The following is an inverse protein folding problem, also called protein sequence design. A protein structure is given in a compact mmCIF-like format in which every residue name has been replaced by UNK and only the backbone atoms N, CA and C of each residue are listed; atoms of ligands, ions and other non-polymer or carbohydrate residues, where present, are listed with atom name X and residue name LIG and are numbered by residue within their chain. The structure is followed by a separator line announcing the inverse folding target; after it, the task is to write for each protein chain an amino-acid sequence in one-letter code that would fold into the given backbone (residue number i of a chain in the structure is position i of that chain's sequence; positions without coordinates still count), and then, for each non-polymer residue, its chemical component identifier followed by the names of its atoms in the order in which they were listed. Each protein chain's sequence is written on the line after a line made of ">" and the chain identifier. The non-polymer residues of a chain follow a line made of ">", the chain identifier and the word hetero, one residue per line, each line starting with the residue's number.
data_IF_954108628372
#
_entry.id   IF_954108628372
#
_cell.length_a   1.000
_cell.length_b   1.000
_cell.length_c   1.000
_cell.angle_alpha   90.00
_cell.angle_beta   90.00
_cell.angle_gamma   90.00
#
_symmetry.space_group_name_H-M   'P 1'
#
loop_
_entity.id
_entity.type
_entity.pdbx_description
1 polymer ?
#
# COMPACT_ATOMS: atom_id res chain seq x y z
N UNK A 1 -17.67 20.36 -27.63
CA UNK A 1 -17.47 21.34 -27.19
C UNK A 1 -17.57 20.95 -25.52
N UNK A 2 -16.07 20.42 -25.13
CA UNK A 2 -16.04 20.19 -23.54
C UNK A 2 -14.15 19.69 -23.79
N UNK A 3 -13.50 20.40 -24.38
CA UNK A 3 -11.94 19.89 -24.51
C UNK A 3 -11.48 21.16 -23.74
N UNK A 4 -11.84 22.41 -24.08
CA UNK A 4 -11.41 23.85 -23.33
C UNK A 4 -11.44 24.05 -22.39
N UNK A 5 -12.14 23.56 -21.57
CA UNK A 5 -12.79 23.73 -20.04
C UNK A 5 -11.73 23.34 -19.06
N UNK A 6 -10.63 22.64 -19.21
CA UNK A 6 -9.80 21.25 -18.86
C UNK A 6 -9.01 21.97 -19.05
N UNK A 7 -8.27 22.29 -20.35
CA UNK A 7 -6.56 23.42 -20.33
C UNK A 7 -7.08 24.75 -19.78
N UNK A 8 -7.75 25.04 -19.44
CA UNK A 8 -7.50 26.58 -18.68
C UNK A 8 -7.99 26.44 -17.31
N UNK A 9 -8.61 25.65 -16.74
CA UNK A 9 -8.28 24.90 -15.09
C UNK A 9 -6.85 24.45 -14.45
N UNK A 10 -5.97 24.02 -15.78
CA UNK A 10 -4.44 23.79 -15.65
C UNK A 10 -3.99 24.95 -15.68
N UNK A 11 -3.85 25.68 -16.78
CA UNK A 11 -3.20 27.03 -17.34
C UNK A 11 -3.45 27.74 -16.21
N UNK A 12 -4.66 28.32 -15.71
CA UNK A 12 -4.97 29.43 -14.90
C UNK A 12 -3.98 29.39 -13.05
N UNK A 13 -3.77 28.08 -12.92
CA UNK A 13 -2.63 27.75 -11.81
C UNK A 13 -1.21 28.02 -12.12
N UNK A 14 -1.04 27.54 -13.64
CA UNK A 14 0.64 27.15 -13.86
C UNK A 14 0.89 28.60 -13.61
N UNK A 15 0.80 29.58 -14.33
CA UNK A 15 1.14 31.28 -14.32
C UNK A 15 1.66 31.67 -12.93
N UNK A 16 1.05 31.31 -11.71
CA UNK A 16 0.99 31.50 -10.59
C UNK A 16 2.16 30.85 -10.17
N UNK A 17 2.71 29.22 -10.56
CA UNK A 17 3.37 28.30 -9.79
C UNK A 17 4.53 28.73 -10.18
N UNK A 18 5.52 28.23 -9.32
CA UNK A 18 7.59 28.44 -9.52
C UNK A 18 7.81 27.66 -10.42
N UNK A 19 9.38 27.68 -10.54
CA UNK A 19 9.86 26.90 -11.48
C UNK A 19 10.11 25.41 -10.56
N UNK A 20 10.30 24.45 -10.91
CA UNK A 20 10.38 23.25 -10.42
C UNK A 20 11.96 23.07 -9.65
N UNK A 21 12.75 24.17 -9.98
CA UNK A 21 13.96 24.15 -9.21
C UNK A 21 13.86 24.77 -8.02
N UNK A 22 12.72 25.96 -7.94
CA UNK A 22 12.50 26.80 -7.02
C UNK A 22 11.91 25.69 -6.02
N UNK A 23 10.83 25.15 -6.55
CA UNK A 23 9.80 24.34 -5.71
C UNK A 23 10.41 23.08 -4.80
N UNK A 24 11.22 22.87 -5.64
CA UNK A 24 12.39 21.69 -4.37
C UNK A 24 13.53 22.12 -3.74
N UNK A 25 13.76 23.45 -4.26
CA UNK A 25 14.26 23.83 -3.10
C UNK A 25 13.20 24.19 -1.78
N UNK A 26 12.07 24.64 -2.02
CA UNK A 26 10.91 25.15 -1.30
C UNK A 26 10.82 23.83 -0.11
N UNK A 27 10.43 22.92 -0.90
CA UNK A 27 10.45 21.34 -0.20
C UNK A 27 11.19 20.84 0.84
N UNK A 28 12.98 21.15 0.17
CA UNK A 28 13.73 20.77 0.77
C UNK A 28 13.79 21.93 2.29
N UNK A 29 13.62 23.12 2.19
CA UNK A 29 13.33 23.91 3.17
C UNK A 29 11.98 23.77 4.32
N UNK A 30 10.93 23.36 3.55
CA UNK A 30 9.97 22.77 4.64
C UNK A 30 10.43 21.84 5.23
N UNK A 31 10.82 20.50 5.10
CA UNK A 31 11.35 19.41 5.30
C UNK A 31 12.24 19.67 6.73
N UNK A 32 13.43 20.53 6.00
CA UNK A 32 13.96 21.29 7.09
C UNK A 32 13.06 21.60 8.29
N UNK A 33 12.36 22.80 8.47
CA UNK A 33 11.38 23.50 9.22
C UNK A 33 10.80 22.51 9.94
N UNK A 34 10.10 21.02 9.24
CA UNK A 34 9.72 20.57 9.57
C UNK A 34 9.84 19.47 10.94
N UNK A 35 11.63 19.84 10.50
CA UNK A 35 12.87 18.53 11.38
C UNK A 35 12.75 17.07 10.58
N UNK A 36 12.67 16.87 9.71
CA UNK A 36 11.88 15.77 9.09
C UNK A 36 13.17 15.64 7.65
N UNK A 37 14.15 16.63 7.93
CA UNK A 37 15.09 16.23 6.33
C UNK A 37 16.05 15.62 7.07
N UNK A 38 16.71 15.33 7.98
CA UNK A 38 17.74 14.48 8.37
C UNK A 38 17.23 13.17 9.44
N UNK A 39 16.30 13.09 9.47
CA UNK A 39 15.40 11.85 9.60
C UNK A 39 15.33 10.47 8.98
N UNK A 40 15.04 9.52 9.56
CA UNK A 40 14.43 7.76 8.66
C UNK A 40 13.08 8.31 8.25
N UNK A 41 12.94 9.54 6.82
CA UNK A 41 11.76 9.08 6.35
C UNK A 41 11.64 8.44 4.75
N UNK A 42 10.94 8.21 4.07
CA UNK A 42 10.37 7.88 2.71
C UNK A 42 9.49 8.21 1.86
N UNK A 43 9.71 8.87 0.56
CA UNK A 43 8.54 9.67 -0.07
C UNK A 43 7.58 8.40 -0.20
N UNK A 44 6.39 8.81 -0.29
CA UNK A 44 5.41 7.31 -1.21
C UNK A 44 4.12 8.17 -1.99
N UNK A 45 4.63 7.29 -2.98
CA UNK A 45 3.48 7.38 -4.53
C UNK A 45 2.39 6.01 -4.52
N UNK A 46 1.52 6.58 -5.08
CA UNK A 46 1.03 5.97 -5.70
C UNK A 46 1.00 4.77 -6.87
N UNK A 47 2.37 5.10 -7.68
CA UNK A 47 2.89 4.37 -8.40
C UNK A 47 4.48 4.64 -8.69
N UNK A 48 5.31 4.12 -9.63
CA UNK A 48 6.15 4.23 -9.89
C UNK A 48 6.50 5.48 -10.91
N UNK A 49 5.40 6.04 -11.73
CA UNK A 49 5.32 6.62 -12.37
C UNK A 49 5.56 8.19 -12.21
N UNK A 50 5.43 8.80 -10.78
CA UNK A 50 6.24 10.01 -10.09
C UNK A 50 7.60 10.54 -10.20
N UNK A 51 8.15 9.00 -9.38
CA UNK A 51 9.33 9.25 -8.88
C UNK A 51 10.48 8.96 -10.31
N UNK A 52 9.69 8.25 -11.30
CA UNK A 52 11.08 6.96 -11.80
C UNK A 52 10.75 7.65 -12.91
N UNK A 53 9.29 8.34 -13.51
CA UNK A 53 9.50 8.83 -14.52
C UNK A 53 9.29 10.59 -14.91
N UNK A 54 8.35 10.96 -14.40
CA UNK A 54 7.61 12.38 -14.23
C UNK A 54 9.25 13.21 -13.47
N UNK A 55 9.54 13.19 -12.26
CA UNK A 55 10.60 13.93 -11.86
C UNK A 55 11.84 13.81 -11.99
N UNK A 56 12.28 12.54 -12.33
CA UNK A 56 13.42 12.29 -13.37
C UNK A 56 13.56 12.39 -14.63
N UNK A 57 12.70 12.80 -15.17
CA UNK A 57 12.66 13.48 -16.83
C UNK A 57 12.73 14.25 -16.95
N UNK A 58 11.37 15.08 -16.10
CA UNK A 58 11.88 16.70 -15.87
C UNK A 58 13.15 17.49 -15.39
N UNK A 59 13.62 16.81 -14.12
CA UNK A 59 14.82 17.01 -13.74
C UNK A 59 15.98 17.15 -14.47
N UNK A 60 16.14 16.22 -15.58
CA UNK A 60 16.87 15.53 -16.00
C UNK A 60 16.97 17.01 -17.76
N UNK A 61 15.58 16.89 -18.46
CA UNK A 61 15.21 17.68 -19.16
C UNK A 61 15.75 19.16 -19.03
N UNK A 62 15.36 19.79 -17.68
CA UNK A 62 15.53 21.10 -17.40
C UNK A 62 17.06 21.41 -16.65
N UNK A 63 18.14 20.09 -16.48
CA UNK A 63 18.94 20.37 -15.73
C UNK A 63 19.29 20.60 -14.57
N UNK A 64 18.21 19.94 -13.80
CA UNK A 64 18.17 20.17 -12.40
C UNK A 64 18.99 19.02 -11.63
N UNK A 65 19.18 18.99 -10.44
CA UNK A 65 19.84 18.28 -9.63
C UNK A 65 18.67 17.80 -8.57
N UNK A 66 18.29 16.37 -8.89
CA UNK A 66 17.19 15.88 -8.01
C UNK A 66 17.60 16.00 -6.90
N UNK A 67 16.64 16.11 -5.58
CA UNK A 67 16.82 15.82 -4.37
C UNK A 67 16.81 14.12 -4.31
N UNK A 68 18.31 13.50 -3.24
CA UNK A 68 18.50 12.44 -3.04
C UNK A 68 17.29 11.80 -2.77
N UNK A 69 16.21 12.00 -1.53
CA UNK A 69 15.46 11.28 -1.21
C UNK A 69 14.48 11.24 -2.06
N UNK A 70 14.43 11.99 -2.95
CA UNK A 70 13.17 11.12 -4.46
C UNK A 70 14.01 10.40 -5.16
N UNK A 71 15.16 9.50 -4.75
CA UNK A 71 15.84 8.39 -5.40
C UNK A 71 14.92 6.99 -4.69
N UNK A 72 14.61 7.03 -3.80
CA UNK A 72 14.09 5.87 -2.93
C UNK A 72 12.79 6.26 -2.41
N UNK A 73 11.52 5.32 -3.04
CA UNK A 73 9.80 5.37 -2.48
C UNK A 73 9.71 4.37 -2.19
N UNK A 74 8.44 4.55 -1.65
CA UNK A 74 7.20 3.72 -1.50
C UNK A 74 6.14 3.41 -2.42
N UNK A 75 6.41 2.46 -3.33
CA UNK A 75 5.00 2.78 -4.79
C UNK A 75 3.48 2.34 -3.90
N UNK A 76 2.66 2.49 -3.18
CA UNK A 76 1.66 2.12 -2.94
C UNK A 76 0.58 0.78 -2.93
N UNK A 77 0.94 0.96 -4.64
CA UNK A 77 0.14 -0.37 -5.10
C UNK A 77 0.59 -1.77 -4.91
N UNK A 78 2.32 -1.93 -4.83
CA UNK A 78 2.63 -2.71 -4.15
C UNK A 78 1.93 -3.59 -3.19
N UNK A 79 2.22 -2.88 -1.40
CA UNK A 79 1.45 -3.28 -0.42
C UNK A 79 0.15 -2.86 -0.61
N UNK A 80 -0.65 -2.42 -1.73
CA UNK A 80 -2.11 -2.57 -1.82
C UNK A 80 -2.67 -4.16 -2.63
N UNK A 81 -1.80 -4.41 -3.44
CA UNK A 81 -1.42 -5.57 -4.19
C UNK A 81 -1.28 -6.64 -3.06
N UNK A 82 -0.66 -7.03 -2.34
CA UNK A 82 -0.46 -8.08 -1.49
C UNK A 82 -1.61 -7.77 -0.21
N UNK A 83 -2.04 -6.92 -0.02
CA UNK A 83 -3.50 -7.09 1.05
C UNK A 83 -4.89 -7.37 0.04
N UNK A 84 -5.20 -6.80 -0.97
CA UNK A 84 -5.86 -6.82 -1.83
C UNK A 84 -6.09 -7.68 -2.83
N UNK A 85 -4.98 -8.23 -3.16
CA UNK A 85 -4.90 -9.13 -4.20
C UNK A 85 -4.50 -8.34 -5.80
N UNK A 86 -4.35 -8.81 -6.89
CA UNK A 86 -3.47 -8.41 -7.72
C UNK A 86 -4.16 -7.79 -9.28
N UNK A 87 -5.46 -6.94 -8.43
CA UNK A 87 -6.89 -6.17 -9.05
C UNK A 87 -6.07 -4.87 -9.79
N UNK A 88 -6.06 -4.89 -10.61
CA UNK A 88 -6.15 -3.50 -11.59
C UNK A 88 -6.90 -2.72 -11.56
N UNK A 89 -6.27 -1.39 -10.56
CA UNK A 89 -7.65 -0.45 -10.28
C UNK A 89 -6.31 0.62 -10.05
N UNK A 90 -7.06 1.71 -10.67
CA UNK A 90 -6.74 3.39 -10.33
C UNK A 90 -6.36 3.72 -8.69
N UNK A 91 -6.39 4.72 -8.61
CA UNK A 91 -6.02 5.47 -7.21
C UNK A 91 -7.82 5.60 -6.35
N UNK A 92 -8.33 5.77 -7.63
CA UNK A 92 -9.86 6.43 -6.79
C UNK A 92 -10.49 4.99 -6.15
N UNK A 93 -10.14 4.14 -7.44
CA UNK A 93 -10.77 2.34 -7.29
C UNK A 93 -9.96 1.95 -5.72
N UNK A 94 -8.81 2.45 -6.13
CA UNK A 94 -7.83 1.04 -4.82
C UNK A 94 -8.61 2.08 -3.22
N UNK A 95 -8.62 3.42 -3.12
CA UNK A 95 -9.15 4.38 -1.88
C UNK A 95 -10.68 3.30 -1.64
N UNK A 96 -11.44 3.66 -2.55
CA UNK A 96 -13.08 2.85 -2.55
C UNK A 96 -13.04 1.16 -2.50
N UNK A 97 -11.70 0.31 -2.53
CA UNK A 97 -11.91 -1.21 -2.57
C UNK A 97 -11.49 -0.82 -0.79
N UNK A 98 -10.51 -0.13 -0.86
CA UNK A 98 -10.21 -0.45 0.90
C UNK A 98 -11.56 0.10 1.91
N UNK A 99 -12.60 0.60 1.46
CA UNK A 99 -13.50 0.87 2.22
C UNK A 99 -13.61 2.22 2.41
N UNK A 100 -12.84 3.03 1.80
CA UNK A 100 -12.58 4.05 2.10
C UNK A 100 -13.42 5.65 1.08
N UNK A 101 -14.21 6.51 1.30
CA UNK A 101 -14.51 7.51 0.61
C UNK A 101 -13.12 8.45 0.06
N UNK A 102 -13.38 8.54 -1.38
CA UNK A 102 -12.45 9.25 -2.20
C UNK A 102 -13.49 10.71 -1.37
N UNK A 103 -12.16 11.95 -1.21
CA UNK A 103 -12.44 12.92 -0.88
C UNK A 103 -11.82 14.14 -2.16
N UNK A 104 -12.23 15.02 -2.26
CA UNK A 104 -11.95 16.24 -3.35
C UNK A 104 -11.99 15.63 -4.76
N UNK A 105 -11.31 16.46 -5.50
CA UNK A 105 -11.16 16.11 -7.10
C UNK A 105 -10.22 15.23 -7.53
N UNK A 106 -10.53 14.11 -8.36
CA UNK A 106 -9.45 13.29 -9.23
C UNK A 106 -9.03 14.06 -10.03
N UNK A 107 -7.42 13.49 -10.33
CA UNK A 107 -6.17 14.40 -10.76
C UNK A 107 -6.20 15.82 -9.84
N UNK A 108 -6.20 16.17 -9.18
CA UNK A 108 -5.66 16.96 -8.24
C UNK A 108 -4.65 16.65 -7.72
N UNK A 109 -3.44 17.23 -7.71
CA UNK A 109 -1.99 16.51 -7.43
C UNK A 109 -2.33 16.59 -5.38
N UNK A 110 -2.95 17.87 -5.01
CA UNK A 110 -3.26 17.49 -3.69
C UNK A 110 -3.80 16.49 -3.19
N UNK A 111 -5.20 16.56 -3.62
CA UNK A 111 -6.27 15.77 -3.29
C UNK A 111 -5.84 13.81 -3.44
N UNK A 112 -4.99 13.82 -4.47
CA UNK A 112 -4.53 12.24 -4.48
C UNK A 112 -3.55 11.80 -4.04
N UNK A 113 -2.87 12.97 -3.06
CA UNK A 113 -1.43 12.97 -2.25
C UNK A 113 -2.47 12.55 -0.82
N UNK A 114 -3.79 13.40 -0.37
CA UNK A 114 -4.28 13.52 0.56
C UNK A 114 -4.86 11.89 0.59
N UNK A 115 -5.77 11.23 -0.50
CA UNK A 115 -5.96 9.80 -0.30
C UNK A 115 -5.37 9.37 -0.42
N UNK A 116 -3.82 8.64 -1.21
CA UNK A 116 -2.58 7.94 -0.88
C UNK A 116 -2.50 8.14 0.35
N UNK A 117 -2.33 9.19 1.24
CA UNK A 117 -1.87 8.83 2.99
C UNK A 117 -2.86 8.60 3.48
N UNK A 118 -4.28 9.10 3.48
CA UNK A 118 -5.36 8.06 3.86
C UNK A 118 -5.46 6.64 3.85
N UNK A 119 -5.25 6.00 2.35
CA UNK A 119 -5.32 4.51 2.14
C UNK A 119 -3.89 3.75 2.70
N UNK A 120 -2.56 4.87 2.63
CA UNK A 120 -1.15 4.37 3.63
C UNK A 120 -1.42 4.13 4.94
N UNK A 121 -2.14 5.10 5.92
CA UNK A 121 -2.36 5.31 6.99
C UNK A 121 -3.74 3.92 7.34
N UNK A 122 -4.32 3.86 6.66
CA UNK A 122 -5.64 2.61 6.65
C UNK A 122 -4.61 1.06 6.21
N UNK A 123 -3.89 1.16 5.56
CA UNK A 123 -2.90 -0.02 5.48
C UNK A 123 -2.15 -0.39 6.64
N UNK A 124 -1.59 0.80 7.41
CA UNK A 124 -0.71 0.96 8.40
C UNK A 124 -1.64 0.17 9.81
N UNK A 125 -3.04 0.65 9.97
CA UNK A 125 -3.76 0.09 11.06
C UNK A 125 -4.10 -0.93 10.84
N UNK A 126 -3.90 -1.53 9.84
CA UNK A 126 -4.00 -3.32 9.75
C UNK A 126 -3.10 -3.93 10.21
N UNK A 127 -1.61 -3.14 10.07
CA UNK A 127 -0.26 -3.83 10.50
C UNK A 127 0.28 -4.02 9.58
N UNK A 128 0.13 -3.39 8.01
CA UNK A 128 1.53 -3.57 7.35
C UNK A 128 2.46 -3.08 7.53
N UNK A 129 3.36 -3.41 7.25
CA UNK A 129 4.96 -3.10 7.60
C UNK A 129 5.68 -2.79 6.57
N UNK A 130 5.56 -1.26 6.16
CA UNK A 130 6.21 -0.78 4.93
C UNK A 130 7.76 -1.26 4.61
N UNK A 131 8.21 -1.57 3.37
CA UNK A 131 9.39 -0.99 3.18
C UNK A 131 9.68 -0.27 1.81
N UNK A 132 10.83 0.09 1.72
CA UNK A 132 11.10 0.57 -0.08
C UNK A 132 10.68 -0.50 -1.24
N UNK A 133 10.14 0.37 -2.13
CA UNK A 133 9.29 -0.75 -3.64
C UNK A 133 10.56 -0.21 -3.94
N UNK A 134 11.14 0.71 -4.74
CA UNK A 134 12.20 0.87 -5.48
C UNK A 134 13.24 2.07 -5.45
N UNK A 135 14.40 1.82 -5.96
CA UNK A 135 15.05 2.48 -5.95
C UNK A 135 15.77 2.93 -7.04
N UNK A 136 16.44 4.17 -7.42
CA UNK A 136 17.29 4.64 -8.40
C UNK A 136 18.96 4.68 -7.98
N UNK A 137 19.68 4.85 -7.23
CA UNK A 137 20.61 4.36 -6.70
C UNK A 137 21.31 3.49 -7.74
N UNK A 138 22.53 3.89 -8.45
CA UNK A 138 23.63 3.24 -9.70
C UNK A 138 23.99 1.80 -8.58
N UNK A 139 23.19 1.01 -8.69
CA UNK A 139 24.98 -0.42 -8.15
C UNK A 139 25.05 -0.30 -8.73
N UNK A 140 27.07 -0.43 -8.67
CA UNK A 140 27.91 -0.84 -9.18
C UNK A 140 27.80 -2.55 -9.62
N UNK A 141 28.28 -2.68 -10.80
CA UNK A 141 27.59 -4.22 -11.45
C UNK A 141 28.60 -4.65 -10.53
N UNK A 142 27.86 -5.71 -9.58
CA UNK A 142 28.74 -6.52 -8.43
C UNK A 142 29.92 -6.92 -9.35
N UNK A 143 30.99 -6.85 -8.07
CA UNK A 143 32.04 -7.41 -7.65
C UNK A 143 31.80 -8.77 -7.87
N UNK A 144 32.53 -9.35 -8.64
CA UNK A 144 32.48 -10.78 -8.72
C UNK A 144 32.52 -11.67 -7.78
N UNK A 145 31.52 -12.31 -7.26
CA UNK A 145 31.87 -13.40 -5.80
C UNK A 145 32.41 -14.31 -6.49
N UNK A 146 33.80 -14.23 -5.32
CA UNK A 146 34.71 -14.87 -5.35
C UNK A 146 34.03 -16.21 -4.47
N UNK A 147 33.96 -17.55 -5.35
CA UNK A 147 33.74 -18.55 -5.00
C UNK A 147 34.64 -19.00 -3.90
N UNK A 148 34.78 -19.08 -2.61
CA UNK A 148 35.30 -19.74 -1.92
C UNK A 148 35.34 -20.82 -1.47
N UNK A 149 35.60 -22.20 -1.98
CA UNK A 149 35.24 -23.10 -1.46
C UNK A 149 35.56 -23.43 -0.24
N UNK A 150 35.46 -24.50 0.61
CA UNK A 150 35.65 -25.26 1.68
C UNK A 150 35.34 -26.39 1.41
N UNK A 151 36.05 -27.71 1.59
CA UNK A 151 36.38 -28.77 1.23
C UNK A 151 35.61 -30.11 1.84
N UNK A 152 35.05 -31.05 1.29
CA UNK A 152 34.64 -32.51 1.10
C UNK A 152 34.05 -32.97 2.18
N UNK A 153 33.20 -33.43 1.58
CA UNK A 153 32.82 -34.66 1.26
C UNK A 153 31.04 -35.33 1.38
N UNK A 154 30.82 -36.85 0.73
CA UNK A 154 30.12 -36.95 -0.67
C UNK A 154 28.92 -37.28 -0.89
N UNK A 155 28.71 -37.75 -1.82
CA UNK A 155 27.78 -37.91 -2.49
C UNK A 155 27.02 -39.07 -1.97
N UNK A 156 25.62 -38.91 -2.50
CA UNK A 156 24.43 -40.09 -2.31
C UNK A 156 23.19 -40.13 -2.37
N UNK A 157 22.86 -39.62 -3.86
CA UNK A 157 21.50 -40.40 -4.00
C UNK A 157 20.17 -39.39 -4.21
N UNK A 158 19.75 -39.40 -5.15
CA UNK A 158 18.11 -39.57 -6.02
C UNK A 158 17.09 -38.18 -5.90
N UNK A 159 16.80 -38.03 -7.38
CA UNK A 159 15.81 -37.20 -7.38
C UNK A 159 14.24 -37.62 -7.56
N UNK A 160 13.89 -36.41 -6.51
CA UNK A 160 12.53 -36.40 -6.79
C UNK A 160 11.66 -35.10 -7.03
N UNK A 161 10.70 -34.77 -7.90
CA UNK A 161 10.46 -33.60 -7.70
C UNK A 161 9.10 -32.99 -6.73
N UNK A 162 9.78 -32.47 -5.27
CA UNK A 162 8.79 -31.34 -4.46
C UNK A 162 8.15 -30.71 -4.85
N UNK A 163 7.11 -30.22 -4.48
CA UNK A 163 5.58 -29.66 -4.99
C UNK A 163 6.21 -28.58 -3.72
N UNK A 164 6.32 -27.56 -4.24
CA UNK A 164 6.32 -26.07 -3.72
C UNK A 164 5.25 -25.93 -2.70
N UNK A 165 5.47 -26.24 -1.08
CA UNK A 165 4.32 -25.99 -0.13
C UNK A 165 3.67 -24.61 0.15
N UNK A 166 3.03 -24.26 -0.11
CA UNK A 166 2.57 -22.27 0.12
C UNK A 166 3.81 -22.33 1.69
N UNK A 167 3.92 -20.62 1.57
CA UNK A 167 4.48 -20.22 3.09
C UNK A 167 2.63 -20.02 3.81
N UNK A 168 3.27 -20.72 4.89
CA UNK A 168 1.98 -20.06 5.86
C UNK A 168 2.70 -18.97 6.67
N UNK A 169 1.77 -17.56 6.24
CA UNK A 169 1.76 -16.74 6.54
C UNK A 169 1.90 -16.89 8.29
N UNK A 170 2.43 -16.33 9.46
CA UNK A 170 2.26 -16.24 10.53
C UNK A 170 0.42 -16.07 10.92
N UNK A 171 -0.20 -16.52 11.64
CA UNK A 171 -1.55 -15.58 12.19
C UNK A 171 -1.07 -14.61 13.18
N UNK A 172 -0.76 -13.35 12.84
CA UNK A 172 -0.52 -12.48 14.01
C UNK A 172 -1.51 -11.90 14.73
N UNK A 173 -2.19 -12.54 15.40
CA UNK A 173 -3.19 -12.56 16.26
C UNK A 173 -3.31 -10.94 17.19
N UNK A 174 -3.66 -9.83 16.34
CA UNK A 174 -4.35 -8.57 16.43
C UNK A 174 -4.77 -8.56 17.89
N UNK A 175 -4.80 -8.39 18.89
CA UNK A 175 -5.63 -8.17 20.20
C UNK A 175 -5.72 -6.53 20.75
N UNK A 176 -6.29 -6.07 19.93
CA UNK A 176 -6.81 -4.80 20.04
C UNK A 176 -7.08 -4.37 21.65
N UNK A 177 -5.95 -3.88 22.61
CA UNK A 177 -5.97 -3.88 24.13
C UNK A 177 -6.67 -2.72 24.57
N UNK A 178 -8.20 -3.20 24.68
CA UNK A 178 -8.96 -2.25 25.86
C UNK A 178 -10.22 -3.57 26.63
N UNK A 179 -9.81 -3.75 27.66
CA UNK A 179 -10.65 -4.97 28.12
C UNK A 179 -11.38 -4.05 29.42
N UNK A 180 -12.56 -4.49 29.00
CA UNK A 180 -13.52 -3.93 29.94
C UNK A 180 -14.11 -5.25 30.80
N UNK A 181 -14.00 -5.50 31.45
CA UNK A 181 -14.77 -6.98 32.10
C UNK A 181 -16.31 -7.29 32.03
N UNK A 182 -16.86 -7.03 30.82
CA UNK A 182 -18.33 -7.42 31.22
C UNK A 182 -19.00 -7.31 29.61
N UNK A 183 -18.26 -6.41 28.36
CA UNK A 183 -18.69 -6.66 27.11
C UNK A 183 -17.84 -7.26 26.19
N UNK A 184 -18.78 -8.15 25.40
CA UNK A 184 -18.85 -8.65 24.27
C UNK A 184 -17.68 -8.40 23.36
N UNK A 185 -17.00 -9.18 22.82
CA UNK A 185 -15.92 -8.59 22.13
C UNK A 185 -16.72 -8.40 21.01
N UNK A 186 -16.33 -6.58 20.28
CA UNK A 186 -16.82 -6.48 19.24
C UNK A 186 -15.54 -6.16 18.12
N UNK A 187 -16.09 -7.21 17.46
CA UNK A 187 -15.52 -7.67 16.35
C UNK A 187 -15.66 -6.82 14.38
N UNK A 188 -14.93 -5.98 14.34
CA UNK A 188 -15.29 -5.30 12.58
C UNK A 188 -14.62 -6.10 11.57
N UNK A 189 -15.38 -5.73 10.82
CA UNK A 189 -14.92 -5.78 9.19
C UNK A 189 -14.10 -5.06 8.40
N UNK A 190 -13.45 -5.78 7.82
CA UNK A 190 -11.94 -5.50 6.61
C UNK A 190 -13.24 -3.44 5.86
N UNK A 191 -13.90 -3.68 6.26
CA UNK A 191 -14.24 -1.97 5.81
C UNK A 191 -14.69 -1.01 6.88
N UNK A 192 -14.67 -1.92 8.02
CA UNK A 192 -14.63 -0.88 9.22
C UNK A 192 -15.97 -0.73 9.87
N UNK A 193 -16.88 -1.27 9.31
CA UNK A 193 -18.52 -2.04 10.26
C UNK A 193 -18.25 -3.26 10.88
N UNK A 194 -18.80 -3.02 11.98
CA UNK A 194 -19.39 -4.01 12.81
C UNK A 194 -19.73 -5.45 12.32
N UNK A 195 -18.80 -6.74 12.58
CA UNK A 195 -19.03 -8.17 12.11
C UNK A 195 -20.52 -8.40 12.59
N UNK A 196 -20.53 -9.10 11.60
CA UNK A 196 -21.93 -10.07 12.48
C UNK A 196 -21.34 -11.66 12.76
N UNK A 197 -22.22 -11.88 14.14
CA UNK A 197 -21.83 -13.81 14.03
C UNK A 197 -22.48 -14.25 13.38
N UNK A 198 -22.26 -15.14 12.29
CA UNK A 198 -23.48 -16.15 11.77
C UNK A 198 -22.91 -17.87 12.21
N UNK A 199 -23.97 -18.86 11.83
CA UNK A 199 -23.93 -19.70 12.08
C UNK A 199 -23.97 -20.46 10.53
N UNK A 200 -22.95 -21.52 10.19
CA UNK A 200 -22.91 -22.35 9.16
C UNK A 200 -24.26 -23.23 9.55
N UNK A 201 -25.19 -23.16 8.55
CA UNK A 201 -26.33 -24.06 8.45
C UNK A 201 -26.23 -25.41 7.32
N UNK A 202 -25.20 -25.32 6.77
CA UNK A 202 -25.15 -26.18 5.53
C UNK A 202 -24.86 -27.05 6.37
N UNK A 203 -25.62 -28.75 6.12
CA UNK A 203 -25.07 -29.58 6.32
C UNK A 203 -23.27 -29.68 5.78
N UNK A 204 -22.35 -30.41 7.03
CA UNK A 204 -20.89 -31.14 6.94
C UNK A 204 -20.12 -30.67 7.83
N UNK A 205 -18.70 -30.41 7.47
CA UNK A 205 -17.55 -30.61 8.86
C UNK A 205 -17.35 -29.75 9.98
N UNK A 206 -18.23 -28.65 9.44
CA UNK A 206 -18.46 -27.34 9.84
C UNK A 206 -19.69 -26.88 10.59
N UNK A 207 -21.12 -27.69 10.13
CA UNK A 207 -22.30 -27.52 10.67
C UNK A 207 -22.51 -27.45 11.76
N UNK A 208 -23.51 -26.10 12.14
CA UNK A 208 -23.20 -25.24 13.64
C UNK A 208 -22.22 -24.64 14.30
N UNK A 209 -20.97 -24.51 13.42
CA UNK A 209 -20.07 -23.29 14.03
C UNK A 209 -20.49 -22.02 14.01
N UNK A 210 -19.80 -21.45 14.25
CA UNK A 210 -20.27 -19.49 14.26
C UNK A 210 -18.62 -18.88 13.80
N UNK A 211 -18.95 -18.14 12.96
CA UNK A 211 -18.07 -17.13 11.97
C UNK A 211 -18.71 -15.78 12.17
N UNK A 212 -17.57 -15.15 12.29
CA UNK A 212 -17.97 -13.52 11.46
C UNK A 212 -17.85 -12.86 10.47
N UNK A 213 -18.74 -12.58 9.67
CA UNK A 213 -18.62 -11.67 8.46
C UNK A 213 -18.93 -10.16 8.27
N UNK A 214 -18.95 -9.84 7.00
CA UNK A 214 -19.20 -8.49 7.28
C UNK A 214 -20.20 -7.98 7.57
N UNK A 215 -21.07 -6.93 8.44
CA UNK A 215 -22.52 -7.09 8.86
C UNK A 215 -23.01 -5.78 7.75
N UNK A 216 -21.94 -5.06 6.93
CA UNK A 216 -22.73 -4.84 5.63
C UNK A 216 -23.35 -5.90 4.81
N UNK A 217 -23.99 -6.61 4.27
CA UNK A 217 -24.51 -7.84 3.25
C UNK A 217 -25.77 -7.28 3.10
N UNK A 218 -26.18 -7.12 1.78
CA UNK A 218 -27.27 -6.78 0.85
C UNK A 218 -27.80 -7.91 0.36
N UNK A 219 -29.18 -7.94 0.15
CA UNK A 219 -29.53 -9.27 -0.75
C UNK A 219 -28.74 -9.18 -2.15
N UNK A 220 -29.24 -8.46 -2.99
CA UNK A 220 -28.70 -8.07 -3.87
C UNK A 220 -27.49 -7.95 -4.33
N UNK A 221 -26.38 -7.49 -2.98
CA UNK A 221 -25.10 -7.27 -3.85
C UNK A 221 -23.75 -8.57 -2.95
N UNK A 222 -24.72 -9.14 -2.09
CA UNK A 222 -23.85 -10.10 -1.38
C UNK A 222 -22.79 -9.66 -0.11
N UNK A 223 -22.01 -9.74 0.17
CA UNK A 223 -21.40 -9.28 1.64
C UNK A 223 -20.05 -7.76 1.05
N UNK A 224 -20.46 -6.75 0.95
CA UNK A 224 -19.28 -5.98 0.33
C UNK A 224 -17.48 -5.74 1.08
N UNK A 225 -17.70 -6.59 2.02
CA UNK A 225 -16.39 -6.95 2.16
C UNK A 225 -15.90 -8.67 2.62
N UNK A 226 -14.82 -9.10 2.39
CA UNK A 226 -14.84 -10.36 2.37
C UNK A 226 -14.29 -11.04 3.30
N UNK A 227 -14.45 -9.85 4.24
CA UNK A 227 -13.99 -10.26 6.06
C UNK A 227 -15.23 -11.98 6.53
N UNK A 228 -13.97 -12.58 6.98
CA UNK A 228 -13.90 -13.92 7.54
C UNK A 228 -13.41 -14.32 8.56
N UNK A 229 -13.82 -14.69 9.56
CA UNK A 229 -12.88 -15.32 10.89
C UNK A 229 -14.39 -16.03 11.57
N UNK A 230 -13.81 -17.59 11.77
CA UNK A 230 -14.21 -18.70 12.82
C UNK A 230 -14.12 -17.78 13.70
N UNK A 231 -15.63 -17.82 14.69
CA UNK A 231 -16.01 -17.69 16.54
C UNK A 231 -14.80 -18.71 17.15
N UNK A 232 -14.18 -18.20 17.83
CA UNK A 232 -13.28 -19.03 19.08
C UNK A 232 -14.72 -20.29 19.80
N UNK A 233 -14.03 -21.10 19.82
CA UNK A 233 -15.03 -22.03 21.08
C UNK A 233 -15.19 -21.54 22.41
#
# INVERSE_FOLDING_TARGET
>A
MEADNFADLILINVDRGVPLSEALLMHDKWLEDKGIKHTNFAVVTWSDWDCQVMLESECHFKRIRKPPYFNRWINLKVPFREVFGAVRCNLKEAVQLAGLAWEGRAHCGLDDARNTARLLAHLMRWGFRFSITKSLMWQPPDRPLTWQQSPDRPLGANHHPLKLKQPLVPLVQYHPSHVDPGKERQIYCFCGVKSSKRMVRKPGPKHGSFFFGCGNWTATRGPLCRYFEWASS
#
